data_IF_526779389602
#
_entry.id   IF_526779389602
#
_cell.length_a   1.000
_cell.length_b   1.000
_cell.length_c   1.000
_cell.angle_alpha   90.00
_cell.angle_beta   90.00
_cell.angle_gamma   90.00
#
_symmetry.space_group_name_H-M   'P 1'
#
loop_
_entity.id
_entity.type
_entity.pdbx_description
1 polymer ?
#
# COMPACT_ATOMS: atom_id res chain seq x y z
N UNK A 1 -16.54 -46.91 -10.57
CA UNK A 1 -15.48 -46.37 -11.25
C UNK A 1 -15.96 -44.51 -11.46
N UNK A 2 -17.56 -44.53 -11.23
CA UNK A 2 -17.91 -43.68 -11.40
C UNK A 2 -17.67 -42.35 -10.28
N UNK A 3 -17.90 -42.95 -8.73
CA UNK A 3 -17.83 -42.30 -7.01
C UNK A 3 -16.46 -42.01 -7.27
N UNK A 4 -15.18 -42.56 -7.79
CA UNK A 4 -13.77 -41.67 -7.60
C UNK A 4 -13.88 -40.72 -8.80
N UNK A 5 -14.24 -40.50 -9.63
CA UNK A 5 -14.38 -39.80 -10.62
C UNK A 5 -14.94 -38.19 -10.08
N UNK A 6 -16.29 -38.40 -9.63
CA UNK A 6 -17.07 -37.60 -8.81
C UNK A 6 -16.05 -36.42 -7.77
N UNK A 7 -15.84 -37.87 -6.91
CA UNK A 7 -15.12 -37.22 -5.77
C UNK A 7 -13.77 -36.63 -5.87
N UNK A 8 -12.89 -37.21 -6.71
CA UNK A 8 -11.36 -36.67 -7.40
C UNK A 8 -11.76 -35.14 -8.13
N UNK A 9 -12.64 -35.09 -8.60
CA UNK A 9 -13.18 -33.86 -9.63
C UNK A 9 -13.72 -32.73 -8.44
N UNK A 10 -14.58 -33.26 -7.85
CA UNK A 10 -14.93 -32.30 -6.29
C UNK A 10 -13.65 -32.02 -5.46
N UNK A 11 -12.61 -32.65 -5.13
CA UNK A 11 -11.47 -32.47 -4.52
C UNK A 11 -10.85 -31.03 -5.82
N UNK A 12 -10.90 -31.03 -6.88
CA UNK A 12 -10.21 -30.40 -7.55
C UNK A 12 -11.00 -29.02 -7.86
N UNK A 13 -11.89 -28.98 -7.44
CA UNK A 13 -12.84 -27.83 -7.36
C UNK A 13 -12.87 -26.17 -6.88
N UNK A 14 -12.40 -27.08 -5.37
CA UNK A 14 -11.91 -26.47 -4.31
C UNK A 14 -10.75 -25.41 -4.02
N UNK A 15 -9.83 -25.35 -5.48
CA UNK A 15 -8.76 -24.66 -6.02
C UNK A 15 -9.23 -23.28 -6.27
N UNK A 16 -10.00 -22.64 -5.46
CA UNK A 16 -10.50 -21.36 -6.13
C UNK A 16 -9.76 -20.56 -5.25
N UNK A 17 -9.11 -19.56 -6.34
CA UNK A 17 -8.25 -18.54 -5.90
C UNK A 17 -8.72 -17.98 -5.12
N UNK A 18 -8.47 -18.33 -3.56
CA UNK A 18 -8.61 -17.35 -2.60
C UNK A 18 -7.62 -16.08 -2.90
N UNK A 19 -8.01 -15.15 -3.02
CA UNK A 19 -6.90 -13.84 -3.10
C UNK A 19 -6.57 -13.61 -2.02
N UNK A 20 -5.82 -13.94 -1.30
CA UNK A 20 -5.29 -14.33 -0.13
C UNK A 20 -4.83 -12.72 0.13
N UNK A 21 -4.92 -11.60 0.47
CA UNK A 21 -4.57 -10.62 0.24
C UNK A 21 -3.44 -10.57 1.31
N UNK A 22 -1.85 -10.78 0.63
CA UNK A 22 -1.37 -10.99 1.02
C UNK A 22 -0.55 -10.19 2.37
N UNK A 23 -0.12 -10.23 3.41
CA UNK A 23 0.59 -9.45 4.44
C UNK A 23 1.21 -8.28 4.13
N UNK A 24 2.02 -8.48 2.54
CA UNK A 24 2.69 -7.70 1.72
C UNK A 24 1.88 -6.76 1.11
N UNK A 25 0.31 -6.80 0.86
CA UNK A 25 -0.35 -5.96 0.26
C UNK A 25 -0.76 -4.74 1.23
N UNK A 26 -0.63 -5.39 2.87
CA UNK A 26 -1.34 -4.47 3.43
C UNK A 26 -0.18 -3.02 4.37
N UNK A 27 1.06 -3.37 3.16
CA UNK A 27 2.27 -2.12 3.52
C UNK A 27 2.66 -1.76 2.32
N UNK A 28 2.40 -1.03 1.49
CA UNK A 28 2.24 0.05 0.19
C UNK A 28 3.90 1.16 0.87
N UNK A 29 4.82 1.33 0.45
CA UNK A 29 5.78 2.60 1.06
C UNK A 29 5.99 3.32 0.15
N UNK A 30 6.22 4.45 -0.15
CA UNK A 30 6.98 5.44 -0.85
C UNK A 30 7.77 6.12 -0.32
N UNK A 31 8.98 6.48 -1.08
CA UNK A 31 10.02 7.14 -0.51
C UNK A 31 10.45 8.64 -1.45
N UNK A 32 10.04 9.51 -0.55
CA UNK A 32 10.10 10.99 -1.28
C UNK A 32 11.58 11.57 -1.14
N UNK A 33 12.61 11.89 -2.05
CA UNK A 33 14.03 12.23 -1.04
C UNK A 33 13.86 13.88 -1.35
N UNK A 34 14.57 14.32 0.22
CA UNK A 34 14.57 15.69 0.14
C UNK A 34 15.99 16.10 -0.55
N UNK A 35 15.43 17.08 -1.27
CA UNK A 35 16.56 17.70 -2.17
C UNK A 35 17.47 18.81 -1.22
N UNK A 36 18.88 18.91 -1.69
CA UNK A 36 19.63 20.09 -1.05
C UNK A 36 20.50 19.98 0.48
N UNK A 37 19.52 18.34 0.75
CA UNK A 37 20.63 17.89 2.01
C UNK A 37 19.26 18.53 3.07
N UNK A 38 18.52 19.28 3.30
CA UNK A 38 17.81 19.15 4.08
C UNK A 38 17.09 17.91 5.08
N UNK A 39 16.58 18.64 6.37
CA UNK A 39 16.13 16.96 7.20
C UNK A 39 15.10 17.47 7.28
N UNK A 40 14.23 16.63 7.58
CA UNK A 40 12.98 16.05 8.26
C UNK A 40 12.28 14.67 8.19
N UNK A 41 10.88 14.40 8.77
CA UNK A 41 10.23 15.55 8.48
C UNK A 41 10.04 15.59 9.78
N UNK A 42 9.80 17.34 10.14
CA UNK A 42 9.45 17.50 11.48
C UNK A 42 8.19 18.12 11.86
N UNK A 43 6.89 17.91 11.22
CA UNK A 43 5.56 18.24 11.25
C UNK A 43 5.27 17.56 10.27
N UNK A 44 3.66 17.25 10.76
CA UNK A 44 2.75 16.88 9.85
C UNK A 44 1.49 17.69 9.87
N UNK A 45 1.18 17.62 8.64
CA UNK A 45 -0.66 18.73 8.29
C UNK A 45 -1.30 17.75 6.85
N UNK A 46 -2.71 17.72 7.82
CA UNK A 46 -3.30 16.72 7.11
C UNK A 46 -4.52 18.09 6.44
N UNK A 47 -5.55 17.94 5.04
CA UNK A 47 -5.82 18.86 4.78
C UNK A 47 -7.44 17.61 4.69
N UNK A 48 -8.22 18.88 5.38
CA UNK A 48 -9.82 18.33 5.43
C UNK A 48 -10.02 17.73 4.07
N UNK A 49 -9.75 18.28 3.15
CA UNK A 49 -10.76 17.81 1.74
C UNK A 49 -9.88 16.46 0.90
N UNK A 50 -8.70 16.25 1.47
CA UNK A 50 -8.32 15.25 1.17
C UNK A 50 -6.73 15.10 0.58
N UNK A 51 -6.18 16.49 0.00
CA UNK A 51 -5.29 16.99 0.04
C UNK A 51 -3.71 16.71 0.93
N UNK A 52 -2.89 16.11 -0.39
CA UNK A 52 -1.51 15.98 0.79
C UNK A 52 -1.72 14.78 1.01
N UNK A 53 -0.72 14.26 2.17
CA UNK A 53 0.25 15.09 3.70
C UNK A 53 0.60 16.27 3.10
N UNK A 54 1.00 17.25 3.82
CA UNK A 54 2.00 18.01 3.82
C UNK A 54 3.11 17.94 5.38
N UNK A 55 4.61 17.89 4.94
CA UNK A 55 5.00 18.34 5.84
C UNK A 55 6.28 19.73 5.82
N UNK A 56 6.88 19.90 6.90
CA UNK A 56 7.85 20.85 6.87
C UNK A 56 8.68 20.00 6.79
N UNK A 57 10.36 20.67 6.17
CA UNK A 57 11.84 20.06 6.26
C UNK A 57 12.46 21.21 7.14
N UNK A 58 13.95 21.23 7.24
CA UNK A 58 14.60 21.85 7.96
C UNK A 58 15.30 23.35 7.35
N UNK A 59 15.32 23.24 6.39
CA UNK A 59 15.38 24.57 4.85
C UNK A 59 14.13 25.40 4.97
N UNK A 60 12.93 24.92 5.55
CA UNK A 60 11.90 26.29 5.77
C UNK A 60 11.09 25.93 4.29
N UNK A 61 10.93 24.62 3.68
CA UNK A 61 9.79 24.30 2.57
C UNK A 61 8.96 23.36 3.27
N UNK A 62 7.84 23.09 2.76
CA UNK A 62 6.56 22.59 2.56
C UNK A 62 6.58 21.72 1.09
N UNK A 63 6.61 20.15 1.94
CA UNK A 63 6.65 19.10 0.76
C UNK A 63 5.08 18.72 0.87
N UNK A 64 3.90 18.45 -0.11
CA UNK A 64 3.14 18.29 -0.65
C UNK A 64 2.99 16.90 -1.15
N UNK A 65 2.80 15.88 -0.48
CA UNK A 65 2.82 14.65 -0.91
C UNK A 65 1.37 14.76 -2.15
N UNK A 66 1.75 13.89 -3.20
CA UNK A 66 0.37 14.18 -4.55
C UNK A 66 0.39 13.18 -4.56
N UNK A 67 -0.76 11.78 -4.35
CA UNK A 67 -1.11 10.70 -4.82
C UNK A 67 -1.14 10.25 -5.85
N UNK A 68 -0.85 9.61 -7.06
CA UNK A 68 -1.12 9.24 -7.95
C UNK A 68 -1.94 8.36 -8.37
#
# INVERSE_FOLDING_TARGET
>A
MAVFVIAWLAYNRDATETSTFGVSDVWQYEMVPIENGAVGPESFAFDPHGEGPYTGVSDGRIIKWNRR
#
